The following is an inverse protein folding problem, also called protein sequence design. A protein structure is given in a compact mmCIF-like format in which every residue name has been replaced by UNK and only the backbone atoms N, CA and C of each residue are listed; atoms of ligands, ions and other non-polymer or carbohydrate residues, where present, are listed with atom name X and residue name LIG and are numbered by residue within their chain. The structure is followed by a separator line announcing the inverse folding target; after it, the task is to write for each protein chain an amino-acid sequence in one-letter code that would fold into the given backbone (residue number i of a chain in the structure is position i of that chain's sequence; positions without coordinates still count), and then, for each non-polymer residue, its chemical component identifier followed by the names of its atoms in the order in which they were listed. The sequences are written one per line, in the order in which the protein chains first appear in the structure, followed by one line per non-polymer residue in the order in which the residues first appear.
data_IF_339782676586
#
_entry.id   IF_339782676586
#
_cell.length_a   1.000
_cell.length_b   1.000
_cell.length_c   1.000
_cell.angle_alpha   90.00
_cell.angle_beta   90.00
_cell.angle_gamma   90.00
#
_symmetry.space_group_name_H-M   'P 1'
#
loop_
_entity.id
_entity.type
_entity.pdbx_description
1 polymer ?
#
# COMPACT_ATOMS: atom_id res chain seq x y z
N UNK A 1 26.03 9.37 16.24
CA UNK A 1 25.09 9.35 15.57
C UNK A 1 23.65 8.55 15.94
N UNK A 2 23.46 7.64 15.82
CA UNK A 2 22.41 6.89 16.20
C UNK A 2 21.72 7.08 17.47
N UNK A 3 21.97 7.22 18.67
CA UNK A 3 21.76 7.74 19.51
C UNK A 3 20.90 8.99 19.22
N UNK A 4 21.72 10.14 19.07
CA UNK A 4 21.20 11.43 19.04
C UNK A 4 19.96 11.22 17.83
N UNK A 5 19.76 10.30 16.86
CA UNK A 5 18.65 9.67 15.99
C UNK A 5 17.32 9.59 16.94
N UNK A 6 17.48 8.46 17.77
CA UNK A 6 16.77 8.50 18.65
C UNK A 6 16.06 9.26 19.64
N UNK A 7 16.92 10.07 20.34
CA UNK A 7 16.46 11.04 21.00
C UNK A 7 15.67 11.99 20.11
N UNK A 8 16.01 12.67 19.17
CA UNK A 8 15.37 13.39 18.42
C UNK A 8 14.09 12.33 17.51
N UNK A 9 14.11 11.16 17.67
CA UNK A 9 12.71 10.41 17.72
C UNK A 9 11.64 10.90 18.67
N UNK A 10 11.86 10.27 19.66
CA UNK A 10 11.56 10.48 21.10
C UNK A 10 10.61 11.21 21.24
N UNK A 11 11.80 12.72 21.28
CA UNK A 11 11.39 13.94 21.98
C UNK A 11 10.71 14.90 21.22
N UNK A 12 10.85 15.03 19.72
CA UNK A 12 10.55 15.75 19.06
C UNK A 12 9.90 15.00 17.63
N UNK A 13 9.97 13.69 16.59
CA UNK A 13 9.18 13.59 15.34
C UNK A 13 8.22 12.71 16.34
N UNK A 14 8.21 11.82 17.19
CA UNK A 14 7.17 11.11 17.34
C UNK A 14 5.73 12.06 18.22
N UNK A 15 6.12 12.94 18.82
CA UNK A 15 5.09 14.08 19.46
C UNK A 15 4.34 14.65 18.30
N UNK A 16 5.23 15.09 17.40
CA UNK A 16 4.86 15.60 16.08
C UNK A 16 3.65 14.95 14.88
N UNK A 17 4.29 13.60 15.02
CA UNK A 17 3.59 12.62 14.69
C UNK A 17 2.39 12.23 14.85
N UNK A 18 2.54 11.88 16.18
CA UNK A 18 1.16 11.62 16.89
C UNK A 18 0.46 12.86 16.52
N UNK A 19 0.44 14.41 16.58
CA UNK A 19 -0.70 15.34 16.65
C UNK A 19 -1.10 15.26 15.22
N UNK A 20 -0.11 14.91 13.82
CA UNK A 20 -0.21 15.22 12.55
C UNK A 20 -1.09 14.15 12.23
N UNK A 21 -1.40 12.98 13.24
CA UNK A 21 -1.93 11.80 12.59
C UNK A 21 -3.67 11.79 13.03
N UNK A 22 -3.26 12.47 14.25
CA UNK A 22 -4.78 12.73 14.92
C UNK A 22 -5.39 14.43 13.89
N UNK A 23 -4.92 14.98 13.85
CA UNK A 23 -5.76 16.01 13.00
C UNK A 23 -5.82 15.75 11.66
N UNK A 24 -4.83 14.78 10.89
CA UNK A 24 -5.11 14.50 9.41
C UNK A 24 -6.53 13.46 9.72
N UNK A 25 -6.61 12.63 10.76
CA UNK A 25 -7.71 11.61 10.82
C UNK A 25 -9.12 12.71 10.98
N UNK A 26 -8.75 13.79 11.87
CA UNK A 26 -9.93 14.62 12.10
C UNK A 26 -10.50 15.22 10.56
N UNK A 27 -9.79 15.97 9.99
CA UNK A 27 -9.61 16.54 8.56
C UNK A 27 -10.17 15.97 7.52
N UNK A 28 -9.88 14.66 6.91
CA UNK A 28 -10.53 13.43 6.71
C UNK A 28 -11.70 13.43 6.72
N UNK A 29 -11.95 12.89 8.49
CA UNK A 29 -13.27 12.29 8.73
C UNK A 29 -14.31 13.94 8.11
N UNK A 30 -14.00 14.54 8.63
CA UNK A 30 -14.98 16.00 8.85
C UNK A 30 -15.54 16.54 6.83
N UNK A 31 -14.25 16.41 6.26
CA UNK A 31 -14.09 16.77 4.91
C UNK A 31 -14.59 15.91 4.42
N UNK A 32 -14.83 14.32 4.47
CA UNK A 32 -15.41 13.12 3.73
C UNK A 32 -16.75 13.24 3.91
N UNK A 33 -17.48 13.67 5.14
CA UNK A 33 -18.32 14.05 5.88
C UNK A 33 -19.39 15.51 4.89
N UNK A 34 -18.37 16.56 4.37
CA UNK A 34 -18.99 17.80 4.26
C UNK A 34 -18.77 17.34 2.60
N UNK A 35 -19.09 16.19 1.68
CA UNK A 35 -19.65 15.65 0.73
C UNK A 35 -17.64 15.64 -0.36
N UNK A 36 -16.98 15.82 0.18
CA UNK A 36 -15.53 15.85 -0.99
C UNK A 36 -14.47 14.39 -0.67
N UNK A 37 -15.07 13.41 -0.88
CA UNK A 37 -14.53 12.08 -0.28
C UNK A 37 -13.56 11.80 -1.44
N UNK A 38 -13.67 11.92 -2.75
CA UNK A 38 -12.32 11.88 -3.67
C UNK A 38 -11.38 12.74 -3.25
N UNK A 39 -11.92 13.90 -3.06
CA UNK A 39 -10.42 14.57 -1.97
C UNK A 39 -10.16 14.27 -1.27
N UNK A 40 -10.84 14.46 0.18
CA UNK A 40 -10.70 14.51 1.49
C UNK A 40 -9.78 13.14 2.08
N UNK A 41 -10.58 11.82 1.32
CA UNK A 41 -10.25 10.50 1.52
C UNK A 41 -8.68 10.23 0.62
N UNK A 42 -8.06 11.19 0.73
CA UNK A 42 -7.16 11.11 -0.44
C UNK A 42 -5.78 12.12 -0.20
N UNK A 43 -6.07 13.28 -0.32
CA UNK A 43 -5.17 14.25 -0.10
C UNK A 43 -4.36 14.61 1.28
N UNK A 44 -5.31 15.02 2.24
CA UNK A 44 -4.78 14.59 3.80
C UNK A 44 -3.58 13.50 4.36
N UNK A 45 -4.08 12.12 4.03
CA UNK A 45 -3.44 11.00 3.86
C UNK A 45 -2.02 11.01 3.25
N UNK A 46 -1.95 11.30 1.84
CA UNK A 46 -0.98 11.70 0.98
C UNK A 46 0.30 13.20 2.14
N UNK A 47 -0.53 14.06 2.18
CA UNK A 47 0.39 15.05 2.88
C UNK A 47 0.86 14.49 4.12
N UNK A 48 0.37 13.56 5.36
CA UNK A 48 0.68 13.11 6.46
C UNK A 48 1.64 11.77 5.94
N UNK A 49 1.76 11.16 4.75
CA UNK A 49 2.22 10.46 5.02
C UNK A 49 3.78 10.68 4.45
N UNK A 50 3.91 11.82 3.73
CA UNK A 50 4.87 12.63 3.19
C UNK A 50 5.65 13.42 4.48
N UNK A 51 5.13 14.07 5.35
CA UNK A 51 5.03 14.49 6.58
C UNK A 51 6.03 13.50 7.44
N UNK A 52 5.56 12.34 7.54
CA UNK A 52 6.13 11.33 7.91
C UNK A 52 7.45 11.22 7.80
N UNK A 53 7.64 11.05 6.89
CA UNK A 53 8.80 10.74 5.50
C UNK A 53 10.34 12.05 6.27
N UNK A 54 9.33 13.02 6.05
CA UNK A 54 10.22 14.28 6.44
C UNK A 54 10.65 14.58 7.91
N UNK A 55 9.82 14.11 8.74
CA UNK A 55 10.27 14.56 10.08
C UNK A 55 11.38 13.75 10.72
N UNK A 56 11.06 12.37 10.02
CA UNK A 56 11.89 10.82 10.30
C UNK A 56 12.94 10.87 9.48
N UNK A 57 13.44 12.41 8.56
CA UNK A 57 14.72 11.91 7.82
C UNK A 57 14.79 10.75 6.98
N UNK A 58 13.85 10.84 6.39
CA UNK A 58 13.74 9.49 5.56
C UNK A 58 13.63 9.78 3.85
N UNK A 59 14.59 9.57 3.16
CA UNK A 59 15.00 10.02 1.53
C UNK A 59 14.01 9.24 0.61
N UNK A 60 13.08 9.82 0.05
CA UNK A 60 12.53 9.13 -0.65
C UNK A 60 12.81 8.87 -2.30
N UNK A 61 13.02 8.26 -3.01
CA UNK A 61 13.01 8.36 -4.75
C UNK A 61 12.38 7.48 -5.60
N UNK A 62 11.46 7.87 -6.66
CA UNK A 62 10.82 7.34 -7.29
C UNK A 62 11.12 7.36 -8.58
N UNK A 63 10.68 6.41 -9.29
CA UNK A 63 10.87 5.30 -10.62
C UNK A 63 9.63 4.76 -11.30
N UNK A 64 9.39 5.40 -12.57
CA UNK A 64 8.39 4.68 -13.33
C UNK A 64 7.03 5.64 -13.20
N UNK A 65 6.93 6.61 -12.67
CA UNK A 65 5.44 7.56 -12.35
C UNK A 65 4.92 7.89 -13.70
N UNK A 66 5.55 8.23 -14.69
CA UNK A 66 5.40 8.91 -16.11
C UNK A 66 4.55 7.54 -16.73
N UNK A 67 4.86 6.13 -16.65
CA UNK A 67 3.78 4.99 -16.64
C UNK A 67 2.55 4.92 -16.63
N UNK A 68 1.87 5.91 -15.74
CA UNK A 68 0.36 5.85 -15.20
C UNK A 68 -0.13 7.03 -16.24
N UNK A 69 -1.14 6.65 -17.12
CA UNK A 69 -1.60 7.82 -17.94
C UNK A 69 -3.02 7.76 -17.63
N UNK A 70 -3.29 9.09 -18.01
CA UNK A 70 -4.33 9.69 -18.21
C UNK A 70 -5.67 9.21 -16.79
N UNK A 71 -6.83 9.34 -16.89
CA UNK A 71 -7.62 9.14 -15.56
C UNK A 71 -7.97 7.50 -15.37
N UNK A 72 -7.14 6.82 -16.22
CA UNK A 72 -7.40 5.43 -16.03
C UNK A 72 -7.61 4.86 -14.41
N UNK A 73 -8.35 3.76 -13.49
CA UNK A 73 -8.31 3.40 -13.12
C UNK A 73 -7.28 1.85 -12.86
N UNK A 74 -6.02 1.68 -12.01
CA UNK A 74 -5.62 0.82 -12.11
C UNK A 74 -5.78 -0.22 -10.65
N UNK A 75 -5.19 -1.40 -10.69
CA UNK A 75 -4.98 -2.18 -9.48
C UNK A 75 -3.58 -2.55 -9.21
N UNK A 76 -2.68 -1.71 -8.18
CA UNK A 76 -1.29 -1.87 -7.62
C UNK A 76 -1.27 -2.69 -6.88
N UNK A 77 -0.43 -3.52 -6.97
CA UNK A 77 -0.36 -5.12 -6.68
C UNK A 77 1.65 -4.49 -6.08
N UNK A 78 1.82 -4.22 -4.89
CA UNK A 78 3.55 -4.12 -4.30
C UNK A 78 3.50 -5.32 -3.53
N UNK A 79 5.08 -5.16 -3.62
CA UNK A 79 5.42 -5.83 -2.08
C UNK A 79 5.31 -5.76 -0.74
N UNK A 80 5.65 -6.23 0.35
CA UNK A 80 5.42 -5.92 1.12
C UNK A 80 6.41 -6.13 2.34
N UNK A 81 7.02 -5.37 2.62
CA UNK A 81 8.37 -5.62 3.35
C UNK A 81 8.45 -4.53 4.38
N UNK A 82 8.06 -3.90 5.27
CA UNK A 82 7.85 -3.12 6.36
C UNK A 82 6.35 -2.23 6.61
N UNK A 83 6.33 -1.55 8.08
CA UNK A 83 5.47 -0.33 8.40
C UNK A 83 5.05 0.63 7.46
N UNK A 84 6.30 0.64 6.58
CA UNK A 84 6.55 2.26 5.81
C UNK A 84 5.72 2.41 4.20
N UNK A 85 5.53 0.93 4.03
CA UNK A 85 5.18 0.35 2.68
C UNK A 85 3.96 2.10 2.70
N UNK A 86 3.07 1.89 3.25
CA UNK A 86 1.93 2.32 3.27
C UNK A 86 2.73 4.11 3.29
N UNK A 87 3.47 4.32 4.22
CA UNK A 87 3.94 5.85 3.87
C UNK A 87 4.32 6.23 2.11
N UNK A 88 5.46 5.61 2.35
CA UNK A 88 5.91 5.32 0.83
C UNK A 88 4.73 4.95 -0.60
N UNK A 89 3.69 4.51 -0.97
CA UNK A 89 2.39 4.11 -1.42
C UNK A 89 1.84 5.85 -1.15
N UNK A 90 1.14 5.57 0.00
CA UNK A 90 0.38 7.04 -0.03
C UNK A 90 0.77 8.40 -0.35
N UNK A 91 1.73 8.71 0.52
CA UNK A 91 2.77 9.97 0.10
C UNK A 91 3.04 10.02 -1.05
N UNK A 92 3.39 9.38 -2.30
CA UNK A 92 4.54 9.26 -3.48
C UNK A 92 3.75 8.35 -4.86
N UNK A 93 2.92 7.89 -4.97
CA UNK A 93 2.37 6.52 -5.80
C UNK A 93 2.18 8.26 -7.04
N UNK A 94 1.68 9.19 -6.39
CA UNK A 94 0.93 10.59 -7.42
C UNK A 94 -0.18 9.37 -7.98
N UNK A 95 -1.51 8.84 -7.63
CA UNK A 95 -2.64 8.80 -7.81
C UNK A 95 -3.67 8.38 -7.15
N UNK A 96 -4.51 8.84 -6.98
CA UNK A 96 -6.18 8.74 -6.10
C UNK A 96 -6.05 6.97 -6.57
N UNK A 97 -6.08 6.83 -4.70
CA UNK A 97 -6.47 4.89 -4.73
C UNK A 97 -7.04 4.66 -3.19
N UNK A 98 -7.82 3.36 -3.22
CA UNK A 98 -8.40 3.06 -2.35
C UNK A 98 -7.65 1.83 -1.73
N UNK A 99 -7.44 2.09 -0.45
CA UNK A 99 -6.67 0.99 0.37
C UNK A 99 -7.61 -0.48 0.35
N UNK A 100 -7.34 -1.89 -0.19
CA UNK A 100 -7.95 -2.82 0.39
C UNK A 100 -7.28 -3.51 1.66
N UNK A 101 -7.88 -3.23 2.70
CA UNK A 101 -7.56 -3.42 3.74
C UNK A 101 -7.74 -5.01 4.75
N UNK A 102 -7.09 -5.02 5.90
CA UNK A 102 -7.40 -6.07 6.68
C UNK A 102 -8.72 -5.38 7.49
N UNK A 103 -9.91 -6.13 7.77
CA UNK A 103 -10.89 -5.68 8.43
C UNK A 103 -11.24 -5.67 10.04
N UNK A 104 -9.91 -6.13 10.63
CA UNK A 104 -9.43 -5.90 11.75
C UNK A 104 -9.01 -4.08 12.68
N UNK A 105 -8.38 -3.41 11.00
CA UNK A 105 -7.78 -2.07 11.19
C UNK A 105 -8.34 -1.24 11.29
N UNK A 106 -10.34 -1.56 10.79
CA UNK A 106 -11.42 -0.31 11.32
C UNK A 106 -11.60 0.00 13.01
N UNK A 107 -11.05 -1.11 13.63
CA UNK A 107 -11.06 -1.33 15.23
C UNK A 107 -9.99 -0.35 15.93
N UNK A 108 -8.91 -0.04 15.01
CA UNK A 108 -7.45 1.30 16.08
C UNK A 108 -8.45 2.77 15.37
N UNK A 109 -8.31 3.33 17.28
CA UNK A 109 -8.71 4.59 17.33
C UNK A 109 -8.22 5.97 16.14
N UNK A 110 -9.26 6.77 15.85
CA UNK A 110 -8.94 7.69 14.60
C UNK A 110 -8.77 7.03 13.75
N UNK A 111 -7.65 6.76 13.58
CA UNK A 111 -7.65 5.88 11.74
C UNK A 111 -8.41 4.88 10.82
N UNK A 112 -9.53 3.93 12.25
CA UNK A 112 -9.89 2.98 11.35
C UNK A 112 -11.02 3.86 10.66
N UNK A 113 -11.86 5.07 11.65
CA UNK A 113 -12.71 5.85 11.31
C UNK A 113 -12.44 6.78 10.16
N UNK A 114 -11.48 6.90 10.14
CA UNK A 114 -10.91 8.00 9.26
C UNK A 114 -10.63 7.53 7.77
N UNK A 115 -9.95 6.11 8.10
CA UNK A 115 -9.75 4.99 6.44
C UNK A 115 -11.41 4.60 6.07
N UNK A 116 -12.32 4.61 6.65
CA UNK A 116 -13.88 4.18 6.62
C UNK A 116 -14.50 5.52 5.86
N UNK A 117 -14.07 6.56 6.48
CA UNK A 117 -14.70 7.93 5.59
C UNK A 117 -13.69 8.30 4.27
N UNK A 118 -12.85 8.05 4.19
CA UNK A 118 -11.45 7.88 2.74
C UNK A 118 -12.29 6.66 2.16
N UNK A 119 -13.53 5.77 2.38
CA UNK A 119 -13.91 4.72 1.72
C UNK A 119 -12.81 3.95 1.27
N UNK A 120 -12.23 3.68 2.05
CA UNK A 120 -11.21 2.48 1.74
C UNK A 120 -11.73 1.09 2.20
N UNK A 121 -11.63 -0.24 1.36
CA UNK A 121 -11.96 -1.11 1.71
C UNK A 121 -11.17 -2.08 2.34
N UNK A 122 -12.31 -2.32 3.62
CA UNK A 122 -12.19 -3.43 4.33
C UNK A 122 -12.43 -4.76 4.30
N UNK A 123 -11.49 -5.63 3.62
CA UNK A 123 -11.80 -7.14 3.36
C UNK A 123 -12.07 -8.37 4.62
N UNK A 124 -13.34 -8.57 3.93
CA UNK A 124 -14.08 -9.49 4.68
C UNK A 124 -13.97 -11.04 3.72
N UNK A 125 -13.18 -11.63 4.68
CA UNK A 125 -13.38 -13.26 4.14
C UNK A 125 -13.84 -14.24 4.95
N UNK A 126 -15.32 -13.79 5.78
CA UNK A 126 -15.98 -14.59 6.35
C UNK A 126 -16.99 -15.15 5.40
N UNK A 127 -16.89 -15.41 4.15
CA UNK A 127 -17.84 -16.23 3.59
C UNK A 127 -17.94 -15.47 2.08
N UNK A 128 -18.34 -16.18 0.76
CA UNK A 128 -18.42 -16.37 -0.36
C UNK A 128 -19.42 -14.67 -0.60
N UNK A 129 -20.37 -14.27 0.35
CA UNK A 129 -21.04 -13.42 0.27
C UNK A 129 -20.73 -11.79 0.69
N UNK A 130 -19.47 -11.99 1.47
CA UNK A 130 -18.42 -11.05 1.81
C UNK A 130 -17.52 -10.63 1.00
N UNK A 131 -17.19 -12.19 0.33
CA UNK A 131 -16.23 -11.66 -0.82
C UNK A 131 -16.64 -10.39 -2.00
N UNK A 132 -18.14 -11.43 -2.26
CA UNK A 132 -18.84 -10.35 -3.34
C UNK A 132 -19.26 -8.74 -3.26
N UNK A 133 -19.37 -8.55 -2.06
CA UNK A 133 -19.69 -7.15 -1.53
C UNK A 133 -18.30 -6.64 -1.13
N UNK A 134 -16.76 -6.93 -1.12
CA UNK A 134 -15.67 -6.52 -1.37
C UNK A 134 -15.45 -6.12 -2.44
N UNK A 135 -15.80 -7.05 -3.70
CA UNK A 135 -15.54 -6.52 -4.83
C UNK A 135 -16.61 -5.76 -5.80
N UNK A 136 -17.84 -5.49 -5.18
CA UNK A 136 -19.07 -4.45 -5.23
C UNK A 136 -18.72 -3.33 -4.85
N UNK A 137 -18.10 -3.39 -3.41
CA UNK A 137 -17.47 -1.95 -3.01
C UNK A 137 -16.15 -0.99 -3.64
N UNK A 138 -15.02 -2.20 -4.41
CA UNK A 138 -14.26 -2.27 -5.20
C UNK A 138 -14.46 -1.55 -6.45
N UNK A 139 -15.67 -2.34 -7.40
CA UNK A 139 -16.41 -1.33 -8.48
C UNK A 139 -16.64 0.06 -8.50
N UNK A 140 -17.39 0.07 -7.05
CA UNK A 140 -18.26 1.70 -6.81
C UNK A 140 -17.55 2.88 -6.46
N UNK A 141 -15.26 2.02 -6.05
CA UNK A 141 -14.82 3.21 -5.97
C UNK A 141 -13.75 3.67 -6.63
N UNK A 142 -14.31 3.03 -8.11
CA UNK A 142 -13.32 3.19 -9.27
C UNK A 142 -13.37 4.15 -9.97
N UNK A 143 -14.48 5.23 -9.73
CA UNK A 143 -14.99 6.50 -10.21
C UNK A 143 -13.67 7.49 -10.60
N UNK A 144 -13.48 8.16 -11.56
CA UNK A 144 -12.77 9.10 -11.91
C UNK A 144 -11.18 8.71 -11.82
N UNK A 145 -11.00 7.69 -12.10
CA UNK A 145 -9.91 7.46 -12.07
C UNK A 145 -9.30 7.05 -10.94
N UNK A 146 -9.44 6.82 -9.96
CA UNK A 146 -9.65 6.08 -8.71
C UNK A 146 -9.09 4.67 -8.83
N UNK A 147 -7.76 4.29 -8.31
CA UNK A 147 -7.65 2.87 -8.70
C UNK A 147 -7.17 2.25 -7.05
N UNK A 148 -7.05 1.03 -6.79
CA UNK A 148 -7.02 0.32 -5.37
C UNK A 148 -5.50 -0.31 -5.66
N UNK A 149 -4.97 -0.53 -4.10
CA UNK A 149 -3.89 -1.02 -4.25
C UNK A 149 -4.12 -2.08 -3.16
N UNK A 150 -3.54 -3.39 -3.17
CA UNK A 150 -3.47 -4.53 -2.74
C UNK A 150 -2.13 -4.99 -2.82
N UNK A 151 -1.66 -5.25 -1.56
CA UNK A 151 -0.49 -6.15 -1.13
C UNK A 151 -1.15 -7.71 -1.34
N UNK A 152 -0.57 -8.01 -2.45
CA UNK A 152 -0.56 -9.85 -2.69
C UNK A 152 -0.09 -10.85 -2.28
N UNK A 153 0.75 -10.10 -1.24
CA UNK A 153 1.39 -11.45 -0.22
C UNK A 153 0.38 -11.75 0.84
N UNK A 154 0.03 -10.50 1.16
CA UNK A 154 -1.37 -10.51 1.83
C UNK A 154 -0.67 -10.24 3.72
N UNK A 155 0.61 -10.16 4.08
CA UNK A 155 1.21 -9.64 5.22
C UNK A 155 2.46 -9.64 4.62
N UNK A 156 3.47 -8.82 5.97
CA UNK A 156 4.74 -8.41 5.52
C UNK A 156 5.72 -9.56 5.88
N UNK A 157 6.70 -9.13 5.08
CA UNK A 157 7.53 -10.24 4.89
C UNK A 157 8.57 -10.18 6.36
N UNK A 158 8.64 -11.40 6.59
CA UNK A 158 10.04 -11.46 7.82
C UNK A 158 11.72 -11.22 7.35
N UNK A 159 11.84 -11.36 6.67
CA UNK A 159 13.00 -11.50 6.11
C UNK A 159 13.49 -10.24 4.98
N UNK A 160 12.41 -9.14 4.57
CA UNK A 160 13.27 -8.58 4.03
C UNK A 160 12.65 -9.25 2.17
N UNK A 161 12.65 -10.28 2.21
CA UNK A 161 12.50 -11.16 0.65
C UNK A 161 11.26 -11.31 0.28
N UNK A 162 10.81 -11.14 -1.00
CA UNK A 162 9.08 -11.21 -1.27
C UNK A 162 8.66 -12.11 -1.16
N UNK A 163 7.30 -12.77 -0.79
CA UNK A 163 6.83 -13.79 -0.18
C UNK A 163 6.15 -14.20 -1.74
N UNK A 164 5.39 -15.46 -1.53
CA UNK A 164 4.50 -15.65 -2.52
C UNK A 164 3.10 -14.60 -2.92
N UNK A 165 3.04 -14.04 -4.20
CA UNK A 165 2.03 -13.77 -4.43
C UNK A 165 0.54 -14.62 -4.33
N UNK A 166 -0.58 -13.84 -3.68
CA UNK A 166 -2.21 -14.69 -3.64
C UNK A 166 -2.56 -14.15 -4.82
N UNK A 167 -3.68 -14.86 -5.42
CA UNK A 167 -4.50 -14.92 -6.25
C UNK A 167 -5.69 -13.56 -6.04
N UNK A 168 -5.64 -13.55 -4.60
CA UNK A 168 -6.92 -12.50 -4.60
C UNK A 168 -6.60 -11.35 -5.65
N UNK A 169 -6.07 -10.36 -5.32
CA UNK A 169 -5.36 -9.16 -6.31
C UNK A 169 -6.00 -9.18 -7.58
N UNK A 170 -5.39 -11.02 -8.18
CA UNK A 170 -5.28 -11.05 -9.41
C UNK A 170 -6.65 -11.27 -10.08
N UNK A 171 -7.19 -11.98 -9.03
CA UNK A 171 -8.63 -12.44 -9.19
C UNK A 171 -9.83 -11.43 -9.28
N UNK A 172 -9.57 -10.27 -8.41
CA UNK A 172 -9.85 -8.91 -8.52
C UNK A 172 -9.59 -7.65 -9.63
N UNK A 173 -8.77 -8.04 -10.56
CA UNK A 173 -8.03 -7.12 -11.49
C UNK A 173 -8.58 -8.06 -12.51
N UNK A 174 -9.31 -8.99 -12.96
CA UNK A 174 -9.78 -9.77 -14.05
C UNK A 174 -11.14 -9.95 -13.87
N UNK A 175 -11.80 -9.46 -12.98
CA UNK A 175 -13.26 -9.29 -12.18
C UNK A 175 -13.83 -7.99 -12.64
N UNK A 176 -12.70 -7.20 -12.80
CA UNK A 176 -13.09 -5.34 -12.94
C UNK A 176 -12.48 -5.02 -14.30
N UNK A 177 -11.84 -6.38 -15.05
CA UNK A 177 -10.96 -6.07 -16.09
C UNK A 177 -10.18 -4.74 -16.32
N UNK A 178 -9.39 -4.71 -15.26
CA UNK A 178 -8.30 -3.61 -14.74
C UNK A 178 -7.23 -4.17 -15.20
N UNK A 179 -6.50 -3.06 -15.63
CA UNK A 179 -4.90 -3.56 -15.69
C UNK A 179 -4.19 -3.33 -14.01
N UNK A 180 -3.31 -4.56 -13.51
CA UNK A 180 -2.10 -4.48 -12.95
C UNK A 180 -1.41 -3.94 -13.02
N UNK A 181 -0.74 -2.91 -12.22
CA UNK A 181 0.41 -2.11 -11.36
C UNK A 181 1.36 -3.15 -11.05
N UNK A 182 2.36 -3.46 -11.40
CA UNK A 182 3.60 -4.00 -10.55
C UNK A 182 4.29 -2.72 -10.11
N UNK A 183 4.62 -2.95 -8.80
CA UNK A 183 5.29 -1.59 -8.06
C UNK A 183 6.28 -2.36 -6.71
N UNK A 184 7.16 -1.39 -6.91
CA UNK A 184 8.70 -2.36 -6.19
C UNK A 184 8.98 -1.40 -4.92
N UNK A 185 8.85 -1.94 -3.94
CA UNK A 185 9.06 -0.59 -2.49
C UNK A 185 10.78 -1.63 -2.26
N UNK A 186 11.20 -0.83 -2.14
CA UNK A 186 12.77 -1.15 -1.65
C UNK A 186 13.26 -0.37 -0.20
N UNK A 187 13.84 -0.72 0.64
CA UNK A 187 14.05 0.07 2.12
C UNK A 187 13.57 0.33 3.01
N UNK A 188 12.30 -0.64 3.11
CA UNK A 188 11.55 -0.12 4.00
C UNK A 188 11.42 -1.20 5.09
N UNK A 189 11.93 -2.63 4.83
CA UNK A 189 12.44 -3.36 5.97
C UNK A 189 13.27 -2.80 6.62
N UNK A 190 14.53 -2.18 6.15
CA UNK A 190 15.61 -1.41 6.63
C UNK A 190 15.17 -0.53 8.02
N UNK A 191 14.03 0.07 7.16
CA UNK A 191 13.51 1.22 8.47
C UNK A 191 12.70 0.83 9.50
N UNK A 192 11.92 -0.04 9.26
CA UNK A 192 10.95 -0.65 10.27
C UNK A 192 10.56 -2.54 9.80
N UNK A 193 11.45 -3.14 10.01
CA UNK A 193 10.98 -4.48 9.78
C UNK A 193 9.63 -5.08 10.74
N UNK A 194 9.26 -5.75 10.29
CA UNK A 194 8.10 -7.16 11.28
C UNK A 194 8.03 -6.77 12.81
N UNK A 195 9.30 -7.41 13.04
CA UNK A 195 9.97 -8.01 14.29
C UNK A 195 10.79 -6.44 14.95
N UNK A 196 10.98 -5.37 14.09
CA UNK A 196 11.33 -4.24 14.62
C UNK A 196 11.06 -3.42 15.54
N UNK A 197 11.47 -2.81 16.92
CA UNK A 197 10.88 -2.09 17.52
C UNK A 197 11.40 -0.60 17.65
N UNK A 198 12.19 -0.16 16.45
CA UNK A 198 12.61 1.57 15.99
C UNK A 198 12.99 1.28 14.95
N UNK A 199 12.86 2.81 14.80
CA UNK A 199 12.95 3.24 13.09
C UNK A 199 14.35 4.03 13.07
N UNK A 200 14.83 3.16 11.91
CA UNK A 200 16.18 3.22 10.89
C UNK A 200 16.05 4.13 10.24
N UNK A 201 17.42 5.28 10.21
CA UNK A 201 17.24 6.12 8.62
C UNK A 201 17.38 5.01 8.30
N UNK A 202 17.07 5.01 6.62
CA UNK A 202 17.12 4.68 5.15
C UNK A 202 16.40 5.09 4.66
N UNK A 203 16.97 5.00 2.88
CA UNK A 203 16.59 5.11 1.97
C UNK A 203 15.13 4.69 1.52
N UNK A 204 14.29 5.00 1.69
CA UNK A 204 12.95 4.26 -0.02
C UNK A 204 13.09 4.62 -1.19
N UNK A 205 13.17 3.24 -1.77
CA UNK A 205 12.62 3.73 -3.29
C UNK A 205 11.24 2.72 -3.90
N UNK A 206 10.51 3.73 -4.32
CA UNK A 206 9.25 3.44 -5.39
C UNK A 206 9.62 2.96 -6.53
N UNK A 207 9.56 2.01 -7.56
CA UNK A 207 9.42 1.68 -8.54
C UNK A 207 8.12 1.60 -9.41
N UNK A 208 7.63 2.04 -9.86
CA UNK A 208 6.14 1.60 -11.13
C UNK A 208 6.69 1.16 -12.19
N UNK A 209 6.13 0.11 -12.12
CA UNK A 209 6.71 -0.80 -13.70
C UNK A 209 5.50 -0.59 -14.59
N UNK A 210 5.65 -1.39 -15.80
CA UNK A 210 4.68 -0.92 -16.73
C UNK A 210 3.21 -1.82 -16.20
N UNK A 211 1.84 -0.98 -16.80
CA UNK A 211 0.73 -1.39 -16.36
C UNK A 211 0.11 -2.86 -17.29
N UNK A 212 0.05 -3.98 -16.60
CA UNK A 212 0.19 -5.06 -17.64
C UNK A 212 -1.59 -5.10 -17.92
N UNK A 213 -1.82 -5.50 -18.86
CA UNK A 213 -3.58 -5.10 -19.28
C UNK A 213 -3.94 -6.33 -19.36
N UNK A 214 -5.01 -7.00 -19.13
CA UNK A 214 -6.14 -7.86 -19.06
C UNK A 214 -5.99 -8.75 -19.96
N UNK A 215 -5.62 -9.70 -20.17
CA UNK A 215 -5.38 -10.83 -21.74
C UNK A 215 -6.50 -11.84 -21.91
N UNK A 216 -7.51 -11.24 -21.59
CA UNK A 216 -8.57 -12.71 -21.40
C UNK A 216 -9.36 -12.72 -19.79
N UNK A 217 -10.10 -13.36 -19.37
CA UNK A 217 -10.80 -13.69 -18.36
C UNK A 217 -10.55 -14.99 -17.82
N UNK A 218 -10.59 -15.49 -16.58
CA UNK A 218 -10.41 -16.76 -15.69
C UNK A 218 -8.56 -17.34 -15.61
N UNK A 219 -9.08 -18.35 -14.77
CA UNK A 219 -7.90 -18.42 -14.70
C UNK A 219 -6.29 -18.16 -14.92
N UNK A 220 -6.10 -18.96 -16.14
CA UNK A 220 -4.80 -18.61 -16.85
C UNK A 220 -4.95 -17.23 -17.06
N UNK A 221 -5.42 -16.22 -17.41
CA UNK A 221 -5.38 -14.82 -17.24
C UNK A 221 -4.81 -14.54 -16.11
N UNK A 222 -5.52 -14.76 -14.62
CA UNK A 222 -4.83 -14.81 -13.60
C UNK A 222 -3.76 -15.19 -13.25
N UNK A 223 -3.00 -16.57 -13.65
CA UNK A 223 -1.88 -16.87 -13.16
C UNK A 223 -0.65 -16.45 -14.17
N UNK A 224 -1.18 -16.11 -15.24
CA UNK A 224 -0.24 -15.02 -16.13
C UNK A 224 0.22 -13.53 -15.69
N UNK A 225 -0.73 -13.11 -15.34
CA UNK A 225 -0.72 -11.69 -14.59
C UNK A 225 0.11 -11.68 -13.49
N UNK A 226 -0.48 -12.66 -12.91
CA UNK A 226 0.37 -12.91 -11.32
C UNK A 226 1.82 -13.38 -11.81
N UNK A 227 2.30 -14.21 -12.51
CA UNK A 227 3.51 -14.21 -12.56
C UNK A 227 4.53 -13.05 -13.51
N UNK A 228 3.90 -12.52 -13.91
CA UNK A 228 4.62 -11.25 -14.87
C UNK A 228 4.80 -10.48 -13.78
N UNK A 229 3.56 -10.19 -13.22
CA UNK A 229 3.73 -8.90 -11.90
C UNK A 229 4.62 -9.40 -10.88
N UNK A 230 5.01 -10.74 -10.53
CA UNK A 230 5.97 -10.82 -9.40
C UNK A 230 7.08 -10.99 -10.32
N UNK A 231 7.66 -11.07 -11.65
CA UNK A 231 8.79 -11.20 -11.77
C UNK A 231 9.40 -9.77 -12.67
N UNK A 232 8.29 -8.45 -12.22
CA UNK A 232 8.42 -7.33 -12.52
C UNK A 232 8.70 -6.79 -11.34
N UNK A 233 8.09 -7.19 -10.05
CA UNK A 233 8.58 -6.61 -8.84
C UNK A 233 10.27 -6.91 -8.34
N UNK A 234 9.78 -8.48 -8.59
CA UNK A 234 11.50 -8.79 -8.14
C UNK A 234 12.50 -8.35 -8.51
N UNK A 235 12.10 -7.67 -10.26
CA UNK A 235 13.40 -7.42 -11.24
C UNK A 235 14.37 -5.92 -10.34
N UNK A 236 13.19 -5.50 -9.60
CA UNK A 236 13.68 -4.22 -9.33
C UNK A 236 14.27 -3.75 -7.66
N UNK A 237 14.18 -5.58 -7.15
CA UNK A 237 14.81 -5.58 -5.64
C UNK A 237 16.28 -5.65 -6.00
N UNK A 238 16.48 -5.36 -4.91
CA UNK A 238 18.11 -5.57 -4.50
C UNK A 238 18.68 -6.91 -4.11
N UNK A 239 19.66 -7.70 -5.07
CA UNK A 239 20.03 -9.02 -4.79
C UNK A 239 19.94 -9.87 -3.37
N UNK A 240 20.24 -9.14 -2.54
CA UNK A 240 20.08 -9.55 -1.50
C UNK A 240 18.76 -9.81 -0.70
N UNK A 241 17.71 -9.40 -1.47
CA UNK A 241 16.01 -9.51 -1.39
C UNK A 241 15.36 -10.27 -2.24
N UNK A 242 16.42 -10.54 -3.74
CA UNK A 242 15.97 -11.91 -4.52
C UNK A 242 16.06 -13.21 -4.52
N UNK A 243 14.43 -13.74 -4.26
CA UNK A 243 14.27 -14.96 -4.87
C UNK A 243 13.51 -15.30 -3.40
N UNK A 244 12.91 -16.60 -3.39
CA UNK A 244 12.03 -16.83 -2.29
C UNK A 244 13.23 -17.79 -1.13
N UNK A 245 12.91 -17.04 0.12
CA UNK A 245 13.05 -18.08 1.53
C UNK A 245 11.98 -18.44 1.58
N UNK A 246 11.42 -19.88 1.99
CA UNK A 246 10.49 -20.31 2.45
C UNK A 246 10.53 -20.37 3.75
N UNK A 247 9.62 -19.35 4.49
CA UNK A 247 9.72 -19.52 5.85
C UNK A 247 8.23 -19.92 6.25
N UNK A 248 8.59 -21.02 6.86
CA UNK A 248 7.95 -22.23 7.78
C UNK A 248 6.11 -21.15 8.21
N UNK A 249 6.63 -19.41 8.24
CA UNK A 249 5.90 -18.97 9.31
C UNK A 249 4.46 -18.06 8.49
N UNK A 250 4.42 -18.46 6.98
CA UNK A 250 3.98 -17.66 6.38
C UNK A 250 2.73 -17.91 6.12
N UNK A 251 2.31 -19.56 6.38
CA UNK A 251 1.34 -20.08 6.63
C UNK A 251 0.44 -20.19 7.34
N UNK A 252 0.47 -19.03 8.72
CA UNK A 252 -0.30 -19.03 9.97
C UNK A 252 -1.27 -17.73 9.50
#
# INVERSE_FOLDING_TARGET
MKILYYIYQICIALPILLVLTILTAIVTIIGSLLGGAHFWGYYPGKIWSQLICLFLLIPVKIHGREKLHGKTSYIFGPNHQGSFDIFLIYGFIGRNFKWMMKKSLRKLPFVGKACESAGHIFVDRSGPKKVLETIRQAKDSLKDGVSLVVFPEGARTFTGHMGYFKKGAFQLADDLQLAVVPVTIDGSFEILPRTGKWIHRHRMILTIHDPIPPKGKGMENIKATMAEAYAAVESALPEKYKGMIKNEDQDR
#
